data_IF_892829096706
#
_entry.id   IF_892829096706
#
_cell.length_a   1.000
_cell.length_b   1.000
_cell.length_c   1.000
_cell.angle_alpha   90.00
_cell.angle_beta   90.00
_cell.angle_gamma   90.00
#
_symmetry.space_group_name_H-M   'P 1'
#
loop_
_entity.id
_entity.type
_entity.pdbx_description
1 polymer ?
#
# COMPACT_ATOMS: atom_id res chain seq x y z
N UNK A 1 -18.77 46.04 -28.39
CA UNK A 1 -17.73 45.50 -27.45
C UNK A 1 -17.30 45.91 -25.99
N UNK A 2 -17.42 44.83 -25.26
CA UNK A 2 -17.51 45.37 -23.76
C UNK A 2 -16.13 45.07 -23.43
N UNK A 3 -15.65 46.33 -23.07
CA UNK A 3 -14.23 46.43 -22.35
C UNK A 3 -14.74 45.90 -20.92
N UNK A 4 -13.87 44.37 -20.89
CA UNK A 4 -14.03 43.88 -19.36
C UNK A 4 -12.75 44.36 -18.89
N UNK A 5 -13.18 44.36 -17.51
CA UNK A 5 -12.12 45.77 -17.02
C UNK A 5 -11.14 45.08 -16.78
N UNK A 6 -9.92 45.33 -16.60
CA UNK A 6 -8.52 44.47 -16.37
C UNK A 6 -8.73 44.04 -15.80
N UNK A 7 -9.31 44.53 -13.95
CA UNK A 7 -9.85 44.23 -12.61
C UNK A 7 -10.47 42.73 -12.18
N UNK A 8 -11.10 41.98 -13.57
CA UNK A 8 -11.91 41.04 -12.94
C UNK A 8 -10.86 39.83 -14.07
N UNK A 9 -9.72 39.94 -14.40
CA UNK A 9 -9.12 39.17 -15.10
C UNK A 9 -7.34 39.51 -13.75
N UNK A 10 -7.29 39.86 -13.22
CA UNK A 10 -6.24 40.44 -11.86
C UNK A 10 -7.11 38.91 -10.79
N UNK A 11 -8.61 39.12 -10.36
CA UNK A 11 -9.43 38.13 -10.02
C UNK A 11 -9.40 37.11 -9.92
N UNK A 12 -9.66 36.40 -11.26
CA UNK A 12 -9.16 35.06 -11.47
C UNK A 12 -8.39 34.28 -11.51
N UNK A 13 -7.04 35.13 -11.58
CA UNK A 13 -5.73 34.74 -11.58
C UNK A 13 -5.23 34.41 -10.06
N UNK A 14 -5.82 35.42 -9.21
CA UNK A 14 -5.73 35.02 -7.81
C UNK A 14 -6.24 33.43 -7.00
N UNK A 15 -7.30 32.94 -7.78
CA UNK A 15 -8.25 31.77 -7.52
C UNK A 15 -7.51 30.43 -7.97
N UNK A 16 -6.65 30.74 -8.63
CA UNK A 16 -5.74 29.54 -9.42
C UNK A 16 -4.81 29.51 -8.42
N UNK A 17 -4.43 29.62 -7.78
CA UNK A 17 -3.49 29.75 -6.34
C UNK A 17 -4.07 29.26 -4.87
N UNK A 18 -3.59 27.66 -4.93
CA UNK A 18 -4.08 27.42 -3.65
C UNK A 18 -4.90 25.93 -3.93
N UNK A 19 -4.84 25.07 -4.64
CA UNK A 19 -5.35 23.97 -4.33
C UNK A 19 -4.03 23.24 -4.95
N UNK A 20 -3.37 22.77 -4.85
CA UNK A 20 -2.36 21.67 -4.60
C UNK A 20 -2.58 20.91 -3.61
N UNK A 21 -3.82 20.12 -4.38
CA UNK A 21 -4.06 18.63 -3.16
C UNK A 21 -3.24 18.07 -3.84
N UNK A 22 -2.01 17.67 -2.46
CA UNK A 22 -1.05 16.86 -2.59
C UNK A 22 -1.29 15.40 -2.52
N UNK A 23 -0.93 14.99 -3.73
CA UNK A 23 -1.38 13.51 -4.40
C UNK A 23 -1.03 12.67 -3.87
N UNK A 24 -2.16 11.85 -3.00
CA UNK A 24 -2.30 10.52 -1.87
C UNK A 24 -1.46 9.85 -2.41
N UNK A 25 -1.10 8.48 -1.83
CA UNK A 25 -0.84 7.45 -2.73
C UNK A 25 -2.34 6.60 -3.31
N UNK A 26 -2.27 5.95 -4.26
CA UNK A 26 -3.60 5.28 -5.29
C UNK A 26 -3.47 4.01 -5.05
N UNK A 27 -1.96 3.37 -5.16
CA UNK A 27 -2.27 1.94 -5.26
C UNK A 27 -1.02 1.64 -4.12
N UNK A 28 -0.78 0.30 -3.97
CA UNK A 28 0.38 -0.25 -3.48
C UNK A 28 1.06 -0.82 -4.59
N UNK A 29 2.38 -0.56 -4.96
CA UNK A 29 3.32 -0.71 -6.00
C UNK A 29 4.06 -1.72 -5.72
N UNK A 30 4.58 -2.93 -6.93
CA UNK A 30 5.22 -4.12 -6.70
C UNK A 30 4.81 -4.88 -5.90
N UNK A 31 3.32 -5.46 -5.05
CA UNK A 31 3.00 -6.17 -4.29
C UNK A 31 3.76 -7.75 -4.55
N UNK A 32 3.89 -8.18 -3.00
CA UNK A 32 4.62 -9.56 -3.39
C UNK A 32 3.81 -10.31 -1.96
N UNK A 33 3.75 -11.54 -2.23
CA UNK A 33 3.54 -12.22 -0.81
C UNK A 33 4.20 -13.76 -1.02
N UNK A 34 4.81 -13.79 0.89
CA UNK A 34 5.59 -15.42 0.84
C UNK A 34 4.67 -15.96 1.23
N UNK A 35 3.80 -17.05 1.06
CA UNK A 35 3.43 -18.20 2.04
C UNK A 35 4.46 -18.85 2.76
N UNK A 36 4.76 -19.22 4.35
CA UNK A 36 5.39 -19.94 5.03
C UNK A 36 4.44 -21.14 5.68
N UNK A 37 4.93 -21.78 5.94
CA UNK A 37 4.79 -23.18 6.82
C UNK A 37 5.38 -23.58 8.05
N UNK A 38 5.11 -23.28 9.22
CA UNK A 38 6.11 -23.41 10.06
C UNK A 38 5.05 -24.46 11.52
N UNK A 39 6.17 -25.28 11.96
CA UNK A 39 5.65 -25.95 12.98
C UNK A 39 6.01 -25.46 14.28
N UNK A 40 5.13 -25.57 15.03
CA UNK A 40 5.05 -24.54 16.29
C UNK A 40 4.71 -25.55 17.37
N UNK A 41 5.40 -26.90 17.91
CA UNK A 41 5.23 -27.66 18.56
C UNK A 41 4.47 -29.18 17.93
N UNK A 42 3.23 -29.09 18.30
CA UNK A 42 2.13 -30.14 17.20
C UNK A 42 1.53 -29.38 16.61
N UNK A 43 1.04 -27.87 16.64
CA UNK A 43 0.67 -27.35 15.94
C UNK A 43 1.48 -27.09 14.73
N UNK A 44 0.60 -26.97 13.35
CA UNK A 44 0.69 -26.24 11.87
C UNK A 44 0.58 -25.08 11.76
N UNK A 45 1.42 -23.80 11.71
CA UNK A 45 0.70 -22.27 11.44
C UNK A 45 1.45 -22.01 10.04
N UNK A 46 0.38 -21.75 9.47
CA UNK A 46 0.51 -20.87 7.94
C UNK A 46 0.60 -19.43 8.05
N UNK A 47 1.61 -18.86 7.14
CA UNK A 47 2.03 -17.41 7.89
C UNK A 47 2.72 -17.13 6.42
N UNK A 48 1.37 -15.61 5.86
CA UNK A 48 1.53 -14.66 4.72
C UNK A 48 2.51 -13.43 4.80
N UNK A 49 3.90 -13.38 4.55
CA UNK A 49 4.93 -12.09 4.51
C UNK A 49 4.36 -11.76 3.10
N UNK A 50 3.76 -10.27 3.62
CA UNK A 50 3.08 -9.43 2.33
C UNK A 50 4.03 -8.17 2.18
N UNK A 51 4.44 -8.05 0.91
CA UNK A 51 5.47 -6.46 1.11
C UNK A 51 5.02 -5.66 -0.14
N UNK A 52 5.28 -4.47 -0.31
CA UNK A 52 4.65 -3.37 -0.85
C UNK A 52 5.39 -2.45 -0.82
N UNK A 53 4.95 -1.39 -1.53
CA UNK A 53 5.49 0.39 -1.76
C UNK A 53 4.35 1.01 -1.57
N UNK A 54 4.19 2.09 -1.06
CA UNK A 54 3.65 3.98 -1.14
C UNK A 54 4.31 4.48 -1.78
N UNK A 55 4.06 4.93 -2.98
CA UNK A 55 4.88 5.99 -3.43
C UNK A 55 4.20 7.82 -3.19
N UNK A 56 5.47 8.10 -2.39
CA UNK A 56 4.70 9.77 -2.31
C UNK A 56 5.64 10.41 -3.70
N UNK A 57 4.68 10.64 -4.61
CA UNK A 57 5.01 11.83 -6.10
C UNK A 57 4.97 13.06 -5.78
N UNK A 58 4.96 13.41 -4.41
CA UNK A 58 4.66 15.09 -4.32
C UNK A 58 6.51 15.63 -3.99
N UNK A 59 6.60 16.82 -4.17
CA UNK A 59 7.57 17.91 -4.40
C UNK A 59 8.15 18.14 -2.50
N UNK A 60 6.69 18.63 -2.26
CA UNK A 60 7.68 19.16 -1.02
C UNK A 60 6.50 19.01 0.40
N UNK A 61 5.48 17.45 0.20
CA UNK A 61 4.70 17.31 1.21
C UNK A 61 5.01 15.69 1.77
N UNK A 62 5.21 15.42 2.58
CA UNK A 62 5.88 14.27 3.41
C UNK A 62 4.30 14.08 4.01
N UNK A 63 4.03 12.57 3.98
CA UNK A 63 3.42 11.82 4.31
C UNK A 63 4.13 10.91 6.15
N UNK A 64 2.83 11.24 7.20
CA UNK A 64 2.77 10.84 8.56
C UNK A 64 2.11 9.91 8.94
N UNK A 65 2.32 8.82 9.57
CA UNK A 65 1.56 7.99 10.27
C UNK A 65 0.78 7.36 9.06
N UNK A 66 1.12 7.16 8.17
CA UNK A 66 0.09 6.84 7.00
C UNK A 66 -0.28 5.15 7.09
N UNK A 67 -1.52 4.64 7.42
CA UNK A 67 -2.16 3.68 7.72
C UNK A 67 -3.20 3.16 6.81
N UNK A 68 -3.65 1.80 6.36
CA UNK A 68 -4.60 1.32 6.25
C UNK A 68 -4.82 -0.44 6.12
N UNK A 69 -5.24 -0.80 5.17
CA UNK A 69 -5.23 -1.99 4.90
C UNK A 69 -5.07 -2.16 3.04
N UNK A 70 -3.90 -3.39 3.21
CA UNK A 70 -3.96 -3.79 1.58
C UNK A 70 -4.95 -5.24 1.51
N UNK A 71 -5.74 -4.62 0.62
CA UNK A 71 -6.99 -5.69 0.38
C UNK A 71 -6.48 -6.82 -0.92
N UNK A 72 -5.65 -8.15 -0.64
CA UNK A 72 -5.99 -9.01 -1.65
C UNK A 72 -6.92 -9.45 -2.20
N UNK A 73 -7.37 -10.11 -3.35
CA UNK A 73 -8.70 -10.49 -4.41
C UNK A 73 -7.77 -11.71 -5.09
N UNK A 74 -8.99 -12.42 -5.01
CA UNK A 74 -8.90 -13.33 -6.57
C UNK A 74 -8.99 -12.54 -7.50
N UNK A 75 -8.96 -13.38 -8.93
CA UNK A 75 -9.72 -13.20 -10.31
C UNK A 75 -11.10 -12.55 -10.35
N UNK A 76 -11.85 -13.15 -9.49
CA UNK A 76 -13.39 -12.85 -9.37
C UNK A 76 -13.76 -11.56 -8.57
N UNK A 77 -12.40 -11.38 -7.93
CA UNK A 77 -12.31 -9.44 -7.02
C UNK A 77 -12.84 -9.69 -5.37
N UNK A 78 -13.10 -11.70 -5.21
CA UNK A 78 -13.75 -11.50 -3.73
C UNK A 78 -12.23 -11.85 -2.78
N UNK A 79 -12.50 -10.86 -2.11
CA UNK A 79 -11.56 -10.80 -1.22
C UNK A 79 -10.80 -12.06 -0.32
N UNK A 80 -9.52 -12.39 -0.88
CA UNK A 80 -8.71 -13.34 0.33
C UNK A 80 -8.12 -13.08 1.45
N UNK A 81 -7.19 -11.96 1.76
CA UNK A 81 -6.86 -11.62 2.65
C UNK A 81 -6.83 -9.76 2.93
N UNK A 82 -7.37 -9.31 4.11
CA UNK A 82 -6.61 -7.99 4.22
C UNK A 82 -5.59 -7.86 4.71
N UNK A 83 -4.25 -7.03 4.28
CA UNK A 83 -2.98 -7.36 5.18
C UNK A 83 -3.51 -5.59 5.94
N UNK A 84 -3.44 -5.47 7.21
CA UNK A 84 -3.19 -4.16 7.75
C UNK A 84 -1.92 -3.56 7.77
N UNK A 85 -1.84 -2.41 7.72
CA UNK A 85 -0.04 -1.81 7.51
C UNK A 85 -0.14 -0.12 8.19
N UNK A 86 0.95 -0.23 8.92
CA UNK A 86 1.54 1.10 9.32
C UNK A 86 2.69 1.50 8.66
N UNK A 87 2.69 2.94 8.26
CA UNK A 87 4.02 3.41 7.90
C UNK A 87 4.71 4.62 8.31
N UNK A 88 5.50 5.30 9.34
CA UNK A 88 5.41 6.18 9.97
C UNK A 88 6.12 7.52 9.47
N UNK A 89 6.48 7.80 8.07
CA UNK A 89 6.76 8.37 7.47
C UNK A 89 7.26 8.08 5.63
N UNK A 90 7.24 9.22 4.74
CA UNK A 90 7.26 8.93 3.46
C UNK A 90 7.20 10.38 3.15
N UNK A 91 8.85 10.62 3.04
CA UNK A 91 9.24 12.03 2.19
C UNK A 91 8.71 12.23 1.09
N UNK A 92 8.94 13.57 0.56
CA UNK A 92 8.79 13.66 -0.82
C UNK A 92 9.75 12.86 -2.06
N UNK A 93 9.25 12.72 -3.21
CA UNK A 93 9.98 11.68 -4.10
C UNK A 93 10.54 10.13 -3.35
N UNK A 94 9.97 9.78 -2.02
CA UNK A 94 10.51 8.19 -1.50
C UNK A 94 9.63 7.42 -1.43
N UNK A 95 9.69 6.03 -1.33
CA UNK A 95 8.17 5.17 -0.97
C UNK A 95 8.78 4.82 0.46
N UNK A 96 7.22 4.77 0.93
CA UNK A 96 7.55 4.06 2.23
C UNK A 96 7.09 2.62 1.82
N UNK A 97 7.83 1.62 3.02
CA UNK A 97 8.14 0.20 2.42
C UNK A 97 6.78 -0.64 3.71
N UNK A 98 5.85 -1.30 3.16
CA UNK A 98 5.07 -2.38 3.60
C UNK A 98 5.51 -3.30 3.93
N UNK A 99 5.87 -3.70 5.40
CA UNK A 99 6.53 -5.18 5.49
C UNK A 99 5.59 -5.94 6.62
N UNK A 100 4.51 -6.96 5.96
CA UNK A 100 3.54 -7.23 7.04
C UNK A 100 3.98 -8.65 7.33
N UNK A 101 3.71 -9.44 8.66
CA UNK A 101 3.51 -10.48 8.45
C UNK A 101 2.31 -11.08 9.10
N UNK A 102 1.09 -11.78 8.62
CA UNK A 102 0.39 -12.20 9.25
C UNK A 102 0.17 -13.92 9.60
N UNK A 103 -0.40 -14.22 10.04
CA UNK A 103 -0.75 -15.51 10.88
C UNK A 103 -2.24 -15.61 10.18
N UNK A 104 -1.98 -17.09 9.45
CA UNK A 104 -3.65 -17.30 8.20
C UNK A 104 -4.12 -18.47 9.18
N UNK A 105 -5.28 -18.51 9.01
CA UNK A 105 -6.44 -19.85 9.62
C UNK A 105 -6.06 -20.86 8.14
N UNK A 106 -6.18 -22.22 8.54
CA UNK A 106 -5.67 -23.00 7.71
C UNK A 106 -6.57 -23.27 6.52
N UNK A 107 -8.34 -22.54 6.13
CA UNK A 107 -8.85 -22.03 5.49
C UNK A 107 -8.46 -20.93 4.14
N UNK A 108 -7.64 -19.74 5.04
CA UNK A 108 -7.30 -18.56 4.39
C UNK A 108 -5.79 -18.94 3.55
N UNK A 109 -5.27 -19.69 4.42
CA UNK A 109 -4.03 -20.37 3.64
C UNK A 109 -3.84 -21.31 2.37
N UNK A 110 -5.03 -22.14 2.56
CA UNK A 110 -5.46 -22.83 1.27
C UNK A 110 -5.75 -22.19 0.57
N UNK A 111 -6.93 -21.52 0.35
CA UNK A 111 -7.40 -20.13 -0.51
C UNK A 111 -5.77 -19.52 -1.06
N UNK A 112 -5.52 -18.55 -0.50
CA UNK A 112 -4.25 -18.19 -0.74
C UNK A 112 -3.55 -18.99 -1.66
N UNK A 113 -3.02 -20.19 -0.88
CA UNK A 113 -1.91 -21.05 -1.98
C UNK A 113 -2.97 -21.60 -3.13
N UNK A 114 -4.21 -22.02 -3.04
CA UNK A 114 -4.31 -22.37 -4.21
C UNK A 114 -4.77 -21.11 -5.43
N UNK A 115 -5.06 -19.92 -5.32
CA UNK A 115 -5.25 -18.84 -5.55
C UNK A 115 -3.13 -18.38 -6.05
N UNK A 116 -2.59 -18.40 -5.44
CA UNK A 116 -0.96 -18.45 -6.21
C UNK A 116 -0.61 -19.67 -6.72
N UNK A 117 -1.03 -20.42 -7.39
CA UNK A 117 -0.33 -21.73 -7.47
C UNK A 117 0.74 -22.50 -6.89
N UNK A 118 0.64 -22.48 -5.21
CA UNK A 118 1.43 -23.08 -4.73
C UNK A 118 0.73 -24.41 -3.77
N UNK A 119 1.93 -24.99 -4.00
CA UNK A 119 1.35 -26.72 -3.10
C UNK A 119 2.62 -26.15 -2.05
N UNK A 120 1.34 -26.84 -0.68
CA UNK A 120 2.16 -26.88 0.60
C UNK A 120 3.24 -27.78 0.56
N UNK A 121 3.03 -29.03 0.04
CA UNK A 121 4.19 -30.00 -0.15
C UNK A 121 5.58 -29.47 -0.16
N UNK A 122 5.37 -28.87 -1.72
CA UNK A 122 6.56 -28.00 -2.07
C UNK A 122 7.17 -26.60 -1.49
N UNK A 123 6.45 -26.26 -0.53
CA UNK A 123 7.26 -25.41 0.42
C UNK A 123 7.72 -26.44 1.94
N UNK A 124 7.09 -27.36 1.84
CA UNK A 124 7.70 -28.06 3.26
C UNK A 124 8.66 -28.92 2.76
N UNK A 125 9.20 -29.10 1.35
CA UNK A 125 10.46 -29.94 1.23
C UNK A 125 11.26 -28.61 0.44
N UNK A 126 11.23 -27.43 0.64
CA UNK A 126 12.16 -26.49 -0.10
C UNK A 126 12.21 -26.23 -1.50
N UNK A 127 11.39 -27.18 -2.15
CA UNK A 127 11.13 -26.99 -3.87
C UNK A 127 10.64 -25.86 -4.25
N UNK A 128 9.46 -25.00 -3.19
CA UNK A 128 9.35 -23.80 -3.73
C UNK A 128 9.34 -22.79 -2.29
N UNK A 129 9.78 -21.58 -2.77
CA UNK A 129 9.73 -20.71 -1.71
C UNK A 129 8.72 -20.27 -0.92
N UNK A 130 7.30 -20.29 -1.69
CA UNK A 130 6.71 -20.16 -1.57
C UNK A 130 5.86 -18.38 -1.85
N UNK A 131 6.88 -17.70 -2.22
CA UNK A 131 6.87 -15.94 -3.27
C UNK A 131 5.98 -16.41 -4.31
N UNK A 132 5.35 -15.32 -4.10
CA UNK A 132 4.93 -14.78 -5.72
C UNK A 132 4.65 -13.03 -5.51
N UNK A 133 4.77 -12.29 -6.72
CA UNK A 133 4.35 -11.67 -7.22
C UNK A 133 3.25 -11.23 -7.61
N UNK A 134 2.73 -9.99 -6.76
CA UNK A 134 0.64 -10.49 -7.52
C UNK A 134 0.61 -9.44 -8.05
N UNK A 135 -0.49 -9.31 -9.15
CA UNK A 135 -0.64 -8.45 -10.45
C UNK A 135 -1.65 -7.19 -9.33
N UNK A 136 -1.32 -6.06 -9.91
CA UNK A 136 -2.10 -5.01 -9.84
C UNK A 136 -3.66 -4.84 -9.41
N UNK A 137 -4.03 -5.94 -10.40
CA UNK A 137 -5.52 -6.28 -10.43
C UNK A 137 -6.32 -6.61 -9.33
N UNK A 138 -5.14 -7.47 -8.53
CA UNK A 138 -5.35 -8.36 -7.01
C UNK A 138 -5.44 -7.85 -6.33
N UNK A 139 -4.87 -6.28 -6.01
CA UNK A 139 -4.77 -5.65 -5.12
C UNK A 139 -5.52 -4.56 -4.95
N UNK A 140 -6.13 -3.87 -3.81
CA UNK A 140 -6.65 -2.64 -3.19
C UNK A 140 -5.90 -2.05 -2.18
N UNK A 141 -5.86 -0.69 -2.14
CA UNK A 141 -5.00 -0.26 -1.16
C UNK A 141 -6.87 0.61 -0.53
N UNK A 142 -6.94 0.66 0.48
CA UNK A 142 -8.17 0.35 1.37
C UNK A 142 -8.08 1.30 2.65
N UNK A 143 -8.83 2.45 2.90
CA UNK A 143 -9.02 2.98 4.07
C UNK A 143 -7.64 3.95 4.41
N UNK A 144 -7.10 4.03 3.33
CA UNK A 144 -5.62 5.09 3.66
C UNK A 144 -6.03 6.31 4.40
N UNK A 145 -5.61 6.34 5.74
CA UNK A 145 -4.99 7.36 6.73
C UNK A 145 -3.74 7.83 6.65
N UNK A 146 -3.35 9.23 6.59
CA UNK A 146 -2.38 9.85 6.33
C UNK A 146 -2.58 11.52 6.98
N UNK A 147 -1.16 11.62 8.23
CA UNK A 147 -0.97 13.16 7.95
C UNK A 147 -0.36 13.67 6.47
N UNK A 148 -0.18 15.17 6.54
CA UNK A 148 0.37 15.60 5.29
C UNK A 148 0.86 16.62 6.11
N UNK A 149 2.46 16.89 5.78
CA UNK A 149 3.52 18.21 6.50
C UNK A 149 4.24 18.31 5.65
N UNK A 150 4.25 19.85 5.13
CA UNK A 150 5.24 20.12 4.39
C UNK A 150 6.63 19.98 4.97
N UNK A 151 7.64 19.33 3.86
CA UNK A 151 8.94 18.75 4.29
C UNK A 151 10.12 19.76 5.49
N UNK A 152 9.84 21.40 5.07
CA UNK A 152 10.17 22.82 5.49
C UNK A 152 10.07 22.33 6.92
N UNK A 153 8.99 22.33 7.11
CA UNK A 153 8.01 22.39 8.60
C UNK A 153 8.42 21.02 9.57
N UNK A 154 8.69 19.94 8.94
CA UNK A 154 8.87 18.27 9.20
C UNK A 154 10.29 18.75 9.84
N UNK A 155 11.98 19.55 8.94
CA UNK A 155 12.83 19.41 8.97
C UNK A 155 13.31 20.65 9.68
N UNK A 156 12.51 21.82 10.01
CA UNK A 156 12.97 22.32 11.09
C UNK A 156 12.26 22.06 12.59
N UNK A 157 11.39 21.20 13.00
CA UNK A 157 11.14 20.39 14.02
C UNK A 157 11.82 19.78 14.83
N UNK A 158 13.14 19.06 13.96
CA UNK A 158 13.83 18.41 14.63
C UNK A 158 15.13 18.52 15.27
#
# INVERSE_FOLDING_TARGET
MPRISRKIALLLSMLLIFTACAKKPEKANSPSIKIGIEKRGTETVYIADFTCTLKNENDSTAFLNASGKINIKDNSGNLLLPVPFTVKTILPFEAGVVLQRVELKESEAVALMQFLDISPEKILSGEDTGARPLEDVNIELAGLKLEKKDIIDLLKGK
#
